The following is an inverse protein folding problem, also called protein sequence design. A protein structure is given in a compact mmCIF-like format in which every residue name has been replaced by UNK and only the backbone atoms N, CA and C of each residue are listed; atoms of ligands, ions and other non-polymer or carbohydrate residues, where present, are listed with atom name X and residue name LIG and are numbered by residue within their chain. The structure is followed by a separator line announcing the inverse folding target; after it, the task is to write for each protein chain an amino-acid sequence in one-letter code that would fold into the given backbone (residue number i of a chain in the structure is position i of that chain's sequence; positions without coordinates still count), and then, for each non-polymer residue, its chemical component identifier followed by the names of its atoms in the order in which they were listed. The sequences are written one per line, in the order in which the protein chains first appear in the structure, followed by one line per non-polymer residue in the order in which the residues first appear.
data_IF_899889751660
#
_entry.id   IF_899889751660
#
_cell.length_a   1.000
_cell.length_b   1.000
_cell.length_c   1.000
_cell.angle_alpha   90.00
_cell.angle_beta   90.00
_cell.angle_gamma   90.00
#
_symmetry.space_group_name_H-M   'P 1'
#
loop_
_entity.id
_entity.type
_entity.pdbx_description
1 polymer ?
#
# COMPACT_ATOMS: atom_id res chain seq x y z
N UNK A 1 21.31 -24.73 37.23
CA UNK A 1 22.24 -24.85 36.33
C UNK A 1 20.84 -25.15 34.56
N UNK A 2 20.78 -26.52 34.46
CA UNK A 2 20.03 -26.96 33.64
C UNK A 2 19.11 -25.97 33.00
N UNK A 3 18.34 -25.44 33.82
CA UNK A 3 17.17 -24.40 33.45
C UNK A 3 17.56 -23.10 32.81
N UNK A 4 18.87 -22.79 33.17
CA UNK A 4 19.54 -21.51 32.81
C UNK A 4 20.49 -21.76 31.39
N UNK A 5 20.79 -22.85 31.06
CA UNK A 5 21.40 -23.49 30.12
C UNK A 5 20.04 -23.40 29.33
N UNK A 6 18.54 -23.95 28.90
CA UNK A 6 17.75 -24.59 28.28
C UNK A 6 16.85 -23.41 27.70
N UNK A 7 17.18 -22.18 28.59
CA UNK A 7 16.33 -20.98 28.40
C UNK A 7 17.71 -19.64 27.86
N UNK A 8 19.09 -19.93 28.05
CA UNK A 8 20.25 -19.04 27.42
C UNK A 8 20.03 -19.42 26.27
N UNK A 9 20.30 -20.84 25.65
CA UNK A 9 20.77 -21.67 24.52
C UNK A 9 19.36 -21.51 23.24
N UNK A 10 18.15 -21.05 23.83
CA UNK A 10 17.28 -20.81 22.48
C UNK A 10 17.36 -19.26 22.01
N UNK A 11 18.00 -18.42 22.93
CA UNK A 11 17.72 -17.37 23.47
C UNK A 11 19.26 -16.56 22.24
N UNK A 12 20.40 -16.74 22.80
CA UNK A 12 21.64 -17.12 21.95
C UNK A 12 21.12 -17.33 20.58
N UNK A 13 20.75 -18.52 20.37
CA UNK A 13 20.38 -19.11 18.93
C UNK A 13 19.71 -18.10 17.90
N UNK A 14 18.54 -17.63 18.25
CA UNK A 14 17.56 -16.60 18.09
C UNK A 14 18.36 -14.71 17.83
N UNK A 15 18.87 -15.01 18.78
CA UNK A 15 19.97 -13.33 18.27
C UNK A 15 21.13 -13.93 17.04
N UNK A 16 22.11 -15.22 17.21
CA UNK A 16 22.62 -15.19 15.92
C UNK A 16 22.34 -15.17 14.74
N UNK A 17 20.47 -16.12 14.64
CA UNK A 17 19.80 -16.39 13.71
C UNK A 17 19.50 -15.05 12.93
N UNK A 18 19.21 -14.01 13.85
CA UNK A 18 18.46 -12.60 13.26
C UNK A 18 19.88 -11.88 12.88
N UNK A 19 21.34 -12.13 13.46
CA UNK A 19 22.23 -10.71 13.55
C UNK A 19 23.03 -11.70 12.39
N UNK A 20 22.99 -13.00 11.62
CA UNK A 20 23.34 -13.60 10.27
C UNK A 20 22.61 -13.41 9.18
N UNK A 21 21.74 -12.16 9.34
CA UNK A 21 20.66 -12.33 7.97
C UNK A 21 19.57 -13.67 7.31
N UNK A 22 20.04 -14.66 8.48
CA UNK A 22 19.35 -15.84 8.14
C UNK A 22 17.77 -15.77 7.88
N UNK A 23 17.25 -15.06 9.18
CA UNK A 23 15.88 -14.39 8.85
C UNK A 23 15.59 -13.73 7.53
N UNK A 24 14.96 -14.13 6.41
CA UNK A 24 15.01 -13.79 5.64
C UNK A 24 13.55 -12.83 5.82
N UNK A 25 13.75 -11.58 6.12
CA UNK A 25 12.81 -10.27 6.29
C UNK A 25 12.02 -10.51 5.05
N UNK A 26 11.73 -11.29 3.62
CA UNK A 26 11.05 -11.28 2.91
C UNK A 26 9.20 -10.86 2.98
N UNK A 27 8.99 -9.97 3.66
CA UNK A 27 7.76 -9.67 3.83
C UNK A 27 7.07 -10.48 2.51
N UNK A 28 6.28 -11.36 1.90
CA UNK A 28 5.78 -11.67 0.91
C UNK A 28 4.54 -10.41 -0.12
N UNK A 29 5.10 -9.82 0.97
CA UNK A 29 4.48 -8.37 0.38
C UNK A 29 5.04 -7.68 -1.24
N UNK A 30 4.97 -7.05 -1.61
CA UNK A 30 5.20 -5.92 -2.85
C UNK A 30 5.68 -5.10 -2.96
N UNK A 31 4.27 -4.16 -2.07
CA UNK A 31 4.47 -2.92 -1.54
C UNK A 31 5.58 -3.01 -0.62
N UNK A 32 6.05 -1.33 -0.12
CA UNK A 32 6.70 -1.45 1.11
C UNK A 32 6.07 -0.64 1.88
N UNK A 33 6.14 -1.52 3.27
CA UNK A 33 5.01 -0.82 4.77
C UNK A 33 5.80 0.61 4.90
N UNK A 34 4.82 1.05 5.46
CA UNK A 34 5.20 2.08 5.80
C UNK A 34 5.47 1.61 7.43
N UNK A 35 6.42 2.75 7.92
CA UNK A 35 7.40 2.96 9.61
C UNK A 35 6.55 3.57 9.95
N UNK A 36 5.81 4.14 9.97
CA UNK A 36 4.72 5.86 10.72
C UNK A 36 3.57 5.46 10.45
N UNK A 37 2.52 5.56 11.55
CA UNK A 37 1.53 5.84 11.28
C UNK A 37 0.56 7.41 10.19
N UNK A 38 0.50 6.99 9.26
CA UNK A 38 -0.06 8.33 8.65
C UNK A 38 -1.39 8.10 8.37
N UNK A 39 -2.27 8.73 8.73
CA UNK A 39 -3.81 9.09 8.77
C UNK A 39 -4.13 10.04 7.17
N UNK A 40 -4.10 9.57 6.25
CA UNK A 40 -4.30 10.18 5.03
C UNK A 40 -5.29 10.46 4.55
N UNK A 41 -6.73 9.58 4.53
CA UNK A 41 -8.15 9.50 4.27
C UNK A 41 -9.01 9.61 5.59
N UNK A 42 -10.42 10.42 5.81
CA UNK A 42 -10.95 10.11 6.63
C UNK A 42 -11.65 8.50 6.78
N UNK A 43 -11.97 8.25 7.86
CA UNK A 43 -13.07 6.72 7.56
C UNK A 43 -13.97 6.53 6.28
N UNK A 44 -14.05 5.03 5.87
CA UNK A 44 -14.56 5.38 4.56
C UNK A 44 -16.10 4.89 5.23
N UNK A 45 -17.10 5.02 3.84
CA UNK A 45 -18.16 4.92 3.96
C UNK A 45 -18.62 3.67 3.44
N UNK A 46 -19.82 2.72 3.71
CA UNK A 46 -20.20 1.60 3.17
C UNK A 46 -19.05 0.33 2.61
N UNK A 47 -19.42 -0.71 2.05
CA UNK A 47 -18.76 -1.75 2.18
C UNK A 47 -17.18 -1.95 1.60
N UNK A 48 -16.49 -1.03 1.52
CA UNK A 48 -15.17 -0.22 0.76
C UNK A 48 -14.61 -0.24 1.90
N UNK A 49 -13.65 -1.35 2.13
CA UNK A 49 -12.41 -2.26 2.93
C UNK A 49 -10.87 -1.72 2.58
N UNK A 50 -10.36 -1.13 1.60
CA UNK A 50 -9.47 -1.10 0.78
C UNK A 50 -9.42 0.30 -0.25
N UNK A 51 -8.64 1.35 0.11
CA UNK A 51 -8.42 2.52 -0.80
C UNK A 51 -6.85 2.72 -1.57
N UNK A 52 -6.82 2.59 -2.96
CA UNK A 52 -5.71 3.06 -3.40
C UNK A 52 -5.61 4.28 -4.10
N UNK A 53 -4.93 4.54 -3.53
CA UNK A 53 -4.19 6.22 -3.31
C UNK A 53 -3.04 6.88 -4.20
N UNK A 54 -3.72 7.72 -4.97
CA UNK A 54 -2.14 8.82 -5.60
C UNK A 54 -2.06 9.75 -5.13
N UNK A 55 -1.18 9.99 -4.36
CA UNK A 55 -0.21 11.37 -3.85
C UNK A 55 0.23 12.33 -4.26
N UNK A 56 -0.02 13.39 -4.58
CA UNK A 56 0.70 14.53 -5.25
C UNK A 56 0.32 15.71 -4.85
N UNK A 57 1.32 16.84 -4.99
CA UNK A 57 1.09 18.16 -4.54
C UNK A 57 0.74 18.80 -5.90
N UNK A 58 1.22 18.48 -7.01
CA UNK A 58 1.52 19.28 -8.31
C UNK A 58 0.44 19.84 -8.81
N UNK A 59 0.38 20.86 -9.65
CA UNK A 59 -1.18 21.46 -10.03
C UNK A 59 -1.56 21.22 -11.41
N UNK A 60 -1.36 20.09 -11.71
CA UNK A 60 -1.65 19.59 -12.81
C UNK A 60 -0.98 18.15 -13.07
N UNK A 61 -1.78 16.94 -14.03
CA UNK A 61 -1.66 16.04 -13.96
C UNK A 61 -0.30 15.47 -15.04
N UNK A 62 0.64 15.46 -14.85
CA UNK A 62 1.92 15.09 -15.48
C UNK A 62 1.83 13.42 -16.41
N UNK A 63 2.69 13.33 -16.68
CA UNK A 63 2.76 11.81 -17.17
C UNK A 63 2.86 10.53 -15.81
N UNK A 64 3.78 11.11 -14.80
CA UNK A 64 3.43 10.31 -13.86
C UNK A 64 2.07 10.18 -12.92
N UNK A 65 1.05 11.31 -13.32
CA UNK A 65 -0.16 11.23 -12.87
C UNK A 65 -0.77 10.42 -13.76
N UNK A 66 -0.80 10.82 -14.83
CA UNK A 66 -1.73 10.03 -15.21
C UNK A 66 -1.47 8.40 -15.66
N UNK A 67 -0.40 7.75 -15.87
CA UNK A 67 0.29 6.20 -15.20
C UNK A 67 -0.32 5.66 -14.05
N UNK A 68 -0.09 7.09 -12.98
CA UNK A 68 -0.93 6.53 -11.44
C UNK A 68 -2.06 5.73 -11.89
N UNK A 69 -3.12 6.94 -12.48
CA UNK A 69 -4.42 6.40 -12.61
C UNK A 69 -4.76 5.47 -13.12
N UNK A 70 -3.94 5.65 -14.86
CA UNK A 70 -3.86 4.48 -15.77
C UNK A 70 -3.44 2.89 -15.14
N UNK A 71 -2.84 2.48 -14.06
CA UNK A 71 -2.23 1.46 -13.28
C UNK A 71 -3.23 1.66 -12.61
N UNK A 72 -3.89 2.20 -11.53
CA UNK A 72 -4.87 2.38 -10.36
C UNK A 72 -6.18 1.81 -11.29
N UNK A 73 -6.64 2.13 -12.67
CA UNK A 73 -7.79 1.49 -13.35
C UNK A 73 -7.21 0.11 -13.84
N UNK A 74 -6.22 -0.22 -13.64
CA UNK A 74 -6.41 -2.08 -14.29
C UNK A 74 -5.94 -2.57 -13.22
N UNK A 75 -5.45 -2.15 -11.93
CA UNK A 75 -5.85 -2.56 -10.55
C UNK A 75 -7.27 -3.37 -10.39
N UNK A 76 -7.96 -1.87 -10.63
CA UNK A 76 -9.22 -2.00 -9.85
C UNK A 76 -9.99 -2.85 -11.27
N UNK A 77 -9.58 -2.93 -12.48
CA UNK A 77 -10.50 -3.92 -13.04
C UNK A 77 -10.28 -5.28 -12.86
N UNK A 78 -9.11 -5.57 -13.17
CA UNK A 78 -8.50 -6.62 -12.73
C UNK A 78 -9.00 -7.68 -11.67
N UNK A 79 -9.06 -7.11 -10.29
CA UNK A 79 -10.10 -7.63 -9.58
C UNK A 79 -11.41 -7.88 -9.45
N UNK A 80 -12.37 -7.79 -10.59
CA UNK A 80 -13.68 -8.11 -11.54
C UNK A 80 -14.13 -8.27 -9.97
N UNK A 81 -15.03 -9.05 -9.55
CA UNK A 81 -16.28 -9.22 -8.55
C UNK A 81 -15.96 -8.22 -7.41
N UNK A 82 -14.28 -8.22 -6.84
CA UNK A 82 -14.00 -7.77 -5.83
C UNK A 82 -14.11 -6.20 -5.80
N UNK A 83 -14.31 -5.68 -6.93
CA UNK A 83 -13.61 -3.97 -7.32
C UNK A 83 -15.02 -3.15 -6.18
N UNK A 84 -15.63 -3.23 -5.70
CA UNK A 84 -16.98 -2.79 -4.71
C UNK A 84 -16.09 -3.09 -3.37
N UNK A 85 -15.33 -3.52 -3.33
CA UNK A 85 -14.52 -3.15 -1.81
C UNK A 85 -12.80 -2.57 -2.14
N UNK A 86 -12.75 -1.68 -2.88
CA UNK A 86 -11.90 -1.00 -3.20
C UNK A 86 -12.32 0.25 -4.31
N UNK A 87 -12.04 1.07 -3.25
CA UNK A 87 -11.87 2.61 -4.10
C UNK A 87 -10.66 2.98 -4.69
N UNK A 88 -10.66 4.28 -5.48
CA UNK A 88 -9.93 4.87 -5.87
C UNK A 88 -9.96 6.05 -6.09
N UNK A 89 -8.53 6.78 -5.37
CA UNK A 89 -8.30 8.19 -4.77
C UNK A 89 -6.98 8.68 -5.51
N UNK A 90 -7.32 10.12 -5.46
CA UNK A 90 -6.14 11.15 -5.36
C UNK A 90 -6.41 12.35 -4.18
N UNK A 91 -5.40 12.38 -3.75
CA UNK A 91 -4.90 12.95 -1.98
C UNK A 91 -4.07 14.09 -2.72
N UNK A 92 -4.30 15.41 -2.88
CA UNK A 92 -3.45 16.43 -3.07
C UNK A 92 -3.79 16.98 -4.80
N UNK A 93 -3.01 18.00 -5.07
CA UNK A 93 -3.09 18.44 -6.48
C UNK A 93 -4.40 18.97 -6.99
N UNK A 94 -4.61 18.51 -8.17
CA UNK A 94 -5.78 19.06 -9.25
C UNK A 94 -6.82 17.82 -8.66
N UNK A 95 -8.65 18.09 -8.65
CA UNK A 95 -9.39 17.05 -8.88
C UNK A 95 -9.38 16.58 -9.78
N UNK A 96 -9.13 15.19 -9.90
CA UNK A 96 -9.25 14.26 -10.83
C UNK A 96 -11.37 14.15 -11.44
N UNK A 97 -10.93 13.31 -13.19
CA UNK A 97 -12.80 13.65 -12.82
C UNK A 97 -13.34 12.16 -12.95
N UNK A 98 -12.66 11.09 -12.61
CA UNK A 98 -12.48 9.49 -12.43
C UNK A 98 -12.44 9.41 -11.08
N UNK A 99 -11.83 9.79 -10.55
CA UNK A 99 -11.63 9.72 -8.91
C UNK A 99 -11.81 10.66 -7.95
N UNK A 100 -12.22 9.32 -6.71
CA UNK A 100 -12.23 10.62 -5.77
C UNK A 100 -11.06 11.54 -4.72
N UNK A 101 -11.32 12.49 -4.26
CA UNK A 101 -9.95 13.44 -4.31
C UNK A 101 -10.63 14.32 -3.01
N UNK A 102 -9.07 14.28 -2.71
CA UNK A 102 -8.97 15.36 -0.98
C UNK A 102 -7.91 16.22 -1.58
N UNK A 103 -8.50 17.45 -0.98
CA UNK A 103 -7.33 18.57 -1.40
C UNK A 103 -6.27 18.74 -0.32
N UNK A 104 -6.46 18.51 0.61
CA UNK A 104 -4.86 18.32 1.72
C UNK A 104 -5.02 17.41 2.97
N UNK A 105 -3.70 16.42 2.23
CA UNK A 105 -3.19 15.24 3.16
C UNK A 105 -2.37 15.89 4.00
N UNK A 106 -2.29 15.16 5.18
CA UNK A 106 -1.83 15.53 6.22
C UNK A 106 -0.30 14.26 6.32
N UNK A 107 0.91 14.42 6.57
CA UNK A 107 1.80 14.32 6.82
C UNK A 107 2.55 13.14 4.87
N UNK A 108 2.37 14.02 3.91
CA UNK A 108 2.59 13.62 2.56
C UNK A 108 3.68 13.05 2.25
N UNK A 109 5.04 14.16 2.58
CA UNK A 109 6.12 14.59 2.02
C UNK A 109 6.40 12.94 1.26
N UNK A 110 6.45 11.52 2.61
CA UNK A 110 7.42 10.15 1.90
C UNK A 110 6.12 9.36 1.24
N UNK A 111 5.02 10.25 0.94
CA UNK A 111 4.10 9.84 0.15
C UNK A 111 4.37 10.30 -1.37
N UNK A 112 4.88 11.73 -1.45
CA UNK A 112 4.74 12.17 -2.83
C UNK A 112 4.72 11.41 -3.57
N UNK A 113 3.64 11.26 -4.69
CA UNK A 113 3.98 10.78 -6.09
C UNK A 113 4.33 8.95 -5.78
N UNK A 114 3.78 9.09 -4.86
CA UNK A 114 3.30 7.36 -5.09
C UNK A 114 2.17 6.71 -5.12
N UNK A 115 1.89 5.69 -5.13
CA UNK A 115 0.85 4.60 -4.72
C UNK A 115 0.71 4.32 -3.59
N UNK A 116 -0.54 4.52 -2.83
CA UNK A 116 -0.69 3.94 -1.27
C UNK A 116 -1.55 3.21 -0.81
N UNK A 117 -1.79 2.41 -0.58
CA UNK A 117 -3.04 1.39 -0.02
C UNK A 117 -3.31 1.63 1.53
N UNK A 118 -4.66 2.06 1.54
CA UNK A 118 -4.79 2.40 2.91
C UNK A 118 -6.28 1.91 3.06
N UNK A 119 -6.68 1.41 4.24
CA UNK A 119 -7.45 1.08 5.08
C UNK A 119 -8.79 1.36 4.96
N UNK A 120 -9.84 0.88 5.52
CA UNK A 120 -11.29 1.58 6.16
C UNK A 120 -11.29 2.84 6.79
N UNK A 121 -10.28 2.71 7.70
CA UNK A 121 -10.24 3.53 9.01
C UNK A 121 -9.12 4.97 8.12
N UNK A 122 -8.56 4.87 6.94
CA UNK A 122 -7.79 6.08 6.62
C UNK A 122 -6.00 6.11 6.56
N UNK A 123 -5.77 4.61 7.46
CA UNK A 123 -4.47 4.39 7.56
C UNK A 123 -3.46 3.94 6.28
N UNK A 124 -2.98 5.02 5.95
CA UNK A 124 -1.77 4.44 4.90
C UNK A 124 -0.50 3.62 5.55
N UNK A 125 -0.63 2.41 5.11
CA UNK A 125 -0.69 0.90 5.25
C UNK A 125 1.03 0.36 4.19
N UNK A 126 1.25 0.91 2.89
CA UNK A 126 1.88 0.28 1.92
C UNK A 126 1.98 1.57 0.88
N UNK A 127 3.23 1.33 0.14
CA UNK A 127 3.38 2.45 -1.16
C UNK A 127 3.78 1.40 -1.98
N UNK A 128 3.81 2.51 -2.97
CA UNK A 128 4.18 1.35 -4.44
C UNK A 128 4.87 2.26 -5.78
N UNK A 129 5.84 2.30 -5.98
CA UNK A 129 6.42 2.92 -6.88
C UNK A 129 5.89 3.55 -8.30
N UNK A 130 5.42 4.67 -8.58
CA UNK A 130 5.15 5.39 -10.18
C UNK A 130 6.01 5.71 -10.95
N UNK A 131 5.75 5.51 -12.05
CA UNK A 131 7.39 5.79 -13.21
C UNK A 131 6.47 6.46 -14.40
N UNK A 132 6.79 6.59 -15.11
CA UNK A 132 6.83 7.19 -16.28
C UNK A 132 6.77 6.26 -17.73
N UNK A 133 7.36 4.79 -17.05
CA UNK A 133 7.69 3.66 -18.09
C UNK A 133 5.98 2.94 -18.11
N UNK A 134 5.20 2.93 -18.90
CA UNK A 134 4.01 1.92 -19.07
C UNK A 134 4.21 0.79 -18.92
N UNK A 135 5.43 0.31 -19.12
CA UNK A 135 5.44 -1.74 -18.95
C UNK A 135 5.98 -1.05 -17.25
N UNK A 136 6.59 -0.54 -16.49
CA UNK A 136 6.42 -0.74 -15.30
C UNK A 136 5.61 -0.44 -14.72
N UNK A 137 4.85 0.51 -14.84
CA UNK A 137 3.40 0.90 -13.79
C UNK A 137 2.40 -0.43 -14.35
N UNK A 138 2.35 -1.01 -15.24
CA UNK A 138 1.58 -2.36 -15.15
C UNK A 138 2.33 -3.23 -14.31
N UNK A 139 3.45 -3.45 -13.87
CA UNK A 139 4.07 -4.23 -12.76
C UNK A 139 3.87 -4.15 -11.60
N UNK A 140 3.71 -2.46 -11.46
CA UNK A 140 3.26 -2.06 -10.05
C UNK A 140 1.87 -2.11 -10.06
N UNK A 141 1.33 -2.40 -10.78
CA UNK A 141 -0.85 -2.94 -10.84
C UNK A 141 -0.50 -4.03 -10.53
N UNK A 142 0.55 -5.08 -11.01
CA UNK A 142 0.05 -6.22 -10.78
C UNK A 142 0.93 -6.86 -9.13
N UNK A 143 1.51 -6.23 -8.89
CA UNK A 143 2.46 -5.93 -7.07
C UNK A 143 0.96 -5.71 -6.20
N UNK A 144 0.71 -4.34 -6.68
CA UNK A 144 -0.44 -4.39 -6.04
C UNK A 144 -1.82 -5.29 -5.70
N UNK A 145 -2.03 -5.41 -7.51
CA UNK A 145 -3.05 -6.83 -7.21
C UNK A 145 -2.72 -8.05 -6.90
N UNK A 146 -1.62 -8.79 -6.34
CA UNK A 146 -1.03 -9.53 -5.72
C UNK A 146 -1.70 -9.22 -3.72
N UNK A 147 -1.13 -8.12 -3.63
CA UNK A 147 -0.89 -7.87 -2.23
C UNK A 147 -2.34 -7.58 -1.58
N UNK A 148 -3.70 -6.84 -2.55
CA UNK A 148 -5.05 -6.50 -2.30
C UNK A 148 -5.88 -7.84 -2.20
N UNK A 149 -5.19 -9.29 -3.44
CA UNK A 149 -5.58 -9.89 -3.67
C UNK A 149 -5.36 -11.66 -2.26
N UNK A 150 -4.59 -11.09 -1.45
CA UNK A 150 -4.00 -11.57 0.12
C UNK A 150 -4.89 -10.87 0.97
N UNK A 151 -5.16 -9.68 1.07
CA UNK A 151 -5.72 -8.74 2.14
C UNK A 151 -7.09 -8.99 2.10
N UNK A 152 -7.97 -8.88 1.01
CA UNK A 152 -9.39 -9.34 0.43
C UNK A 152 -9.53 -10.78 1.14
N UNK A 153 -8.75 -11.54 0.92
CA UNK A 153 -8.39 -13.19 1.56
C UNK A 153 -8.64 -13.10 2.61
N UNK A 154 -8.39 -12.41 3.48
CA UNK A 154 -8.17 -12.68 5.39
C UNK A 154 -8.72 -11.44 5.57
N UNK A 155 -9.44 -10.40 4.51
CA UNK A 155 -10.65 -10.39 5.18
C UNK A 155 -11.84 -11.05 5.73
N UNK A 156 -12.31 -11.05 6.75
CA UNK A 156 -13.40 -12.40 7.15
C UNK A 156 -14.64 -11.42 7.32
N UNK A 157 -14.51 -10.25 6.94
CA UNK A 157 -15.60 -9.60 6.57
C UNK A 157 -16.63 -9.34 5.25
N UNK A 158 -16.08 -10.26 4.45
CA UNK A 158 -16.06 -10.33 2.97
C UNK A 158 -17.77 -11.53 2.59
#
# INVERSE_FOLDING_TARGET
MLFLLCSLLPLAFAQAFLSLGWFGGATTNKGQWLSEEILLLPKAAGDVHWRLVYVSDKPDCDALCQNAHYGMQQVYTALGRKQQHLELWQSGGIQPQKLLWQANPVGVDELEQKLVLVDLNGLALMTYPVTEDKTQIVQTGKAILTDLNKLLKYDRGL
#
